data_IF_825358464729
#
_entry.id   IF_825358464729
#
_cell.length_a   1.000
_cell.length_b   1.000
_cell.length_c   1.000
_cell.angle_alpha   90.00
_cell.angle_beta   90.00
_cell.angle_gamma   90.00
#
_symmetry.space_group_name_H-M   'P 1'
#
loop_
_entity.id
_entity.type
_entity.pdbx_description
1 polymer ?
#
# COMPACT_ATOMS: atom_id res chain seq x y z
N UNK A 1 50.11 -65.89 7.80
CA UNK A 1 49.30 -65.10 8.78
C UNK A 1 49.65 -63.51 8.51
N UNK A 2 48.72 -62.87 7.69
CA UNK A 2 48.57 -61.42 7.46
C UNK A 2 47.15 -61.23 6.89
N UNK A 3 46.23 -60.61 8.01
CA UNK A 3 44.92 -60.18 7.50
C UNK A 3 45.17 -58.53 7.48
N UNK A 4 44.61 -57.79 6.69
CA UNK A 4 44.43 -56.82 6.22
C UNK A 4 42.95 -56.38 6.41
N UNK A 5 42.93 -55.40 7.51
CA UNK A 5 41.70 -54.64 7.78
C UNK A 5 40.95 -53.42 7.06
N UNK A 6 41.02 -53.16 6.11
CA UNK A 6 40.21 -52.06 5.35
C UNK A 6 39.58 -51.56 6.25
N UNK A 7 39.97 -50.03 6.66
CA UNK A 7 38.84 -49.36 7.50
C UNK A 7 38.47 -48.19 6.48
N UNK A 8 37.31 -48.40 6.64
CA UNK A 8 36.08 -47.56 5.34
C UNK A 8 36.30 -46.21 6.16
N UNK A 9 36.53 -45.18 6.05
CA UNK A 9 36.40 -43.82 6.19
C UNK A 9 35.71 -43.48 5.75
N UNK A 10 34.29 -43.05 6.04
CA UNK A 10 33.06 -42.42 5.91
C UNK A 10 33.14 -40.91 6.26
N UNK A 11 33.89 -40.18 5.35
CA UNK A 11 33.18 -38.78 5.34
C UNK A 11 31.99 -38.28 5.77
N UNK A 12 31.04 -38.21 6.70
CA UNK A 12 29.80 -37.55 6.66
C UNK A 12 29.95 -35.72 6.21
N UNK A 13 29.54 -35.68 5.11
CA UNK A 13 29.31 -33.91 4.34
C UNK A 13 27.98 -33.73 5.26
N UNK A 14 28.41 -33.29 6.51
CA UNK A 14 27.73 -31.97 6.97
C UNK A 14 27.05 -31.02 5.82
N UNK A 15 25.99 -30.89 5.10
CA UNK A 15 25.17 -29.81 4.42
C UNK A 15 24.66 -28.84 5.24
N UNK A 16 25.56 -27.48 5.53
CA UNK A 16 25.10 -26.32 5.82
C UNK A 16 24.33 -26.10 5.14
N UNK A 17 23.04 -26.53 5.55
CA UNK A 17 21.86 -25.59 4.48
C UNK A 17 21.17 -23.91 5.23
N UNK A 18 22.28 -23.22 4.55
CA UNK A 18 21.98 -22.01 4.90
C UNK A 18 20.84 -21.88 4.15
N UNK A 19 19.35 -21.44 5.25
CA UNK A 19 18.10 -21.15 4.87
C UNK A 19 18.54 -19.73 4.55
N UNK A 20 18.40 -19.13 3.21
CA UNK A 20 18.14 -17.91 2.69
C UNK A 20 17.24 -17.07 3.83
N UNK A 21 17.54 -15.83 4.37
CA UNK A 21 16.85 -15.18 5.10
C UNK A 21 17.01 -13.96 4.11
N UNK A 22 15.34 -14.85 3.59
CA UNK A 22 14.48 -14.06 2.47
C UNK A 22 14.12 -12.38 3.34
N UNK A 23 14.75 -11.57 2.46
CA UNK A 23 14.12 -9.99 2.99
C UNK A 23 12.95 -10.10 2.55
N UNK A 24 11.99 -9.21 3.07
CA UNK A 24 10.80 -8.60 2.02
C UNK A 24 10.87 -8.29 0.88
N UNK A 25 10.46 -9.18 0.18
CA UNK A 25 10.11 -9.40 -1.25
C UNK A 25 9.52 -8.43 -2.04
N UNK A 26 7.91 -8.05 -1.18
CA UNK A 26 6.84 -7.09 -1.86
C UNK A 26 6.70 -5.89 -0.32
N UNK A 27 6.32 -4.91 -0.71
CA UNK A 27 6.02 -3.83 0.33
C UNK A 27 4.75 -3.05 -0.61
N UNK A 28 3.96 -2.76 0.54
CA UNK A 28 2.89 -1.77 0.53
C UNK A 28 2.28 -1.35 1.72
N UNK A 29 1.89 -0.17 1.80
CA UNK A 29 1.19 0.70 3.09
C UNK A 29 1.00 0.11 3.71
N UNK A 30 1.26 0.73 4.98
CA UNK A 30 1.37 0.26 6.40
C UNK A 30 1.60 -1.58 6.55
N UNK A 31 2.70 -2.57 5.54
CA UNK A 31 2.94 -4.03 5.69
C UNK A 31 2.10 -4.83 4.82
N UNK A 32 2.12 -6.08 5.00
CA UNK A 32 1.31 -6.87 4.17
C UNK A 32 -0.13 -7.06 4.13
N UNK A 33 -0.52 -7.04 5.43
CA UNK A 33 -1.84 -6.89 6.15
C UNK A 33 -2.67 -5.59 6.17
N UNK A 34 -1.89 -4.44 5.79
CA UNK A 34 -2.21 -2.62 5.96
C UNK A 34 -2.61 -2.50 7.35
N UNK A 35 -2.17 -3.13 8.31
CA UNK A 35 -3.06 -2.81 9.86
C UNK A 35 -1.79 -2.55 10.29
N UNK A 36 -0.40 -1.74 9.84
CA UNK A 36 0.78 -1.22 10.59
C UNK A 36 1.28 -1.94 11.71
N UNK A 37 1.08 -3.31 11.47
CA UNK A 37 1.87 -4.34 12.48
C UNK A 37 2.79 -5.50 11.90
N UNK A 38 4.02 -5.00 11.85
CA UNK A 38 5.26 -5.84 11.32
C UNK A 38 6.06 -6.58 12.06
N UNK A 39 6.24 -7.62 11.46
CA UNK A 39 6.36 -9.53 12.34
C UNK A 39 7.78 -9.40 12.52
N UNK A 40 8.73 -8.22 12.63
CA UNK A 40 10.26 -8.06 12.95
C UNK A 40 10.48 -8.49 14.47
N UNK A 41 11.04 -9.28 14.54
CA UNK A 41 11.35 -9.94 16.24
C UNK A 41 13.23 -8.94 16.24
N UNK A 42 13.48 -9.79 17.92
CA UNK A 42 14.63 -8.81 18.27
C UNK A 42 14.77 -6.72 18.32
N UNK A 43 13.84 -6.82 18.00
CA UNK A 43 13.35 -5.00 18.53
C UNK A 43 13.74 -4.60 20.09
N UNK A 44 14.73 -3.51 19.95
CA UNK A 44 15.12 -3.43 21.36
C UNK A 44 13.62 -2.82 22.05
N UNK A 45 13.44 -2.91 22.99
CA UNK A 45 12.15 -3.00 24.38
C UNK A 45 12.37 -1.61 25.28
N UNK A 46 13.04 -1.26 24.99
CA UNK A 46 13.85 0.24 25.56
C UNK A 46 15.07 0.76 25.15
N UNK A 47 14.87 1.93 24.40
CA UNK A 47 16.07 2.66 24.08
C UNK A 47 16.96 3.15 25.39
N UNK A 48 18.27 3.51 24.90
CA UNK A 48 18.91 4.39 25.81
C UNK A 48 18.74 5.27 26.17
N UNK A 49 18.80 5.89 27.57
CA UNK A 49 18.42 7.41 27.64
C UNK A 49 18.44 8.37 26.54
N UNK A 50 19.74 8.24 25.86
CA UNK A 50 20.34 9.05 24.59
C UNK A 50 19.38 8.71 23.48
N UNK A 51 18.58 7.95 23.59
CA UNK A 51 17.61 7.57 22.34
C UNK A 51 18.62 6.93 21.68
N UNK A 52 18.12 5.97 20.22
CA UNK A 52 18.64 5.04 19.09
C UNK A 52 19.43 6.19 18.66
N UNK A 53 20.50 5.13 18.07
CA UNK A 53 21.87 5.40 17.14
C UNK A 53 21.07 6.17 15.86
N UNK A 54 21.58 7.17 15.44
CA UNK A 54 21.01 7.46 14.14
C UNK A 54 22.06 6.89 13.26
N UNK A 55 21.63 6.23 12.54
CA UNK A 55 22.63 5.02 11.28
C UNK A 55 22.88 5.81 10.28
N UNK A 56 21.94 6.73 9.59
CA UNK A 56 22.36 7.72 8.65
C UNK A 56 20.93 8.32 8.15
N UNK A 57 21.06 9.84 7.59
CA UNK A 57 20.22 10.72 7.21
C UNK A 57 20.22 10.67 5.45
N UNK A 58 19.42 11.39 4.92
CA UNK A 58 19.11 11.67 3.46
C UNK A 58 18.53 12.99 3.42
N UNK A 59 19.40 14.18 3.47
CA UNK A 59 18.22 15.21 2.86
C UNK A 59 18.29 15.25 1.34
N UNK A 60 17.58 15.82 0.69
CA UNK A 60 17.01 15.76 -0.39
C UNK A 60 16.06 15.23 -1.52
N UNK A 61 15.16 14.69 -0.89
CA UNK A 61 13.97 14.19 -1.25
C UNK A 61 13.23 15.30 -1.94
N UNK A 62 13.24 16.55 -1.45
CA UNK A 62 12.17 17.75 -1.81
C UNK A 62 10.69 17.37 -0.96
N UNK A 63 9.95 18.10 -1.52
CA UNK A 63 8.15 17.85 -0.88
C UNK A 63 8.03 16.55 -1.09
N UNK A 64 6.98 16.67 0.66
CA UNK A 64 6.16 15.06 0.37
C UNK A 64 5.81 14.97 1.70
N UNK A 65 5.16 13.47 1.77
CA UNK A 65 4.04 13.13 3.29
C UNK A 65 4.27 11.60 2.63
N UNK A 66 4.98 11.10 2.08
CA UNK A 66 5.01 9.43 1.69
C UNK A 66 5.35 8.84 2.65
N UNK A 67 5.34 7.33 3.39
CA UNK A 67 6.03 6.69 3.75
C UNK A 67 6.82 6.01 3.14
N UNK A 68 8.05 5.27 4.00
CA UNK A 68 8.76 4.47 3.16
C UNK A 68 8.57 3.22 2.64
N UNK A 69 8.71 2.37 1.96
CA UNK A 69 9.09 1.04 1.66
C UNK A 69 10.54 0.48 1.52
N UNK A 70 9.76 -0.90 1.85
CA UNK A 70 11.46 -1.69 1.83
C UNK A 70 11.42 -3.23 1.56
N UNK A 71 11.90 -3.14 0.22
CA UNK A 71 11.95 -4.23 -0.59
C UNK A 71 13.23 -4.85 -1.43
N UNK A 72 13.32 -6.04 -1.09
CA UNK A 72 14.44 -6.36 -1.80
C UNK A 72 15.64 -6.01 -1.79
N UNK A 73 15.99 -5.62 -0.39
CA UNK A 73 17.16 -5.15 -0.15
C UNK A 73 17.64 -3.92 0.04
N UNK A 74 16.36 -2.86 -0.53
CA UNK A 74 16.28 -1.53 -0.74
C UNK A 74 15.18 -0.86 -0.37
N UNK A 75 15.40 0.69 -0.42
CA UNK A 75 14.20 1.38 0.40
C UNK A 75 14.30 2.29 -0.63
N UNK A 76 12.61 1.96 -1.14
CA UNK A 76 12.09 2.92 -2.27
C UNK A 76 11.34 4.19 -1.06
N UNK A 77 11.40 5.46 -1.70
CA UNK A 77 10.29 6.46 -1.33
C UNK A 77 10.51 7.70 -2.18
N UNK A 78 9.24 8.08 -2.46
CA UNK A 78 8.89 9.45 -3.03
C UNK A 78 9.14 10.80 -2.98
N UNK A 79 9.47 11.64 -3.85
CA UNK A 79 9.76 13.19 -3.02
C UNK A 79 9.22 14.20 -4.52
N UNK A 80 9.25 15.35 -4.44
CA UNK A 80 8.75 16.27 -5.11
C UNK A 80 10.08 17.50 -5.57
N UNK A 81 10.37 17.62 -6.65
CA UNK A 81 11.54 18.89 -6.80
C UNK A 81 10.60 19.86 -8.11
N UNK A 82 10.55 20.95 -7.91
CA UNK A 82 10.06 21.94 -9.10
C UNK A 82 8.46 21.25 -9.46
N UNK A 83 8.19 20.82 -9.00
CA UNK A 83 6.40 20.53 -8.98
C UNK A 83 6.60 18.70 -9.64
N UNK A 84 7.51 18.19 -9.55
CA UNK A 84 7.68 16.77 -10.47
C UNK A 84 8.68 15.69 -9.32
N UNK A 85 7.32 15.29 -9.23
CA UNK A 85 7.64 13.78 -8.58
C UNK A 85 8.83 12.76 -9.01
N UNK A 86 9.89 12.80 -8.27
CA UNK A 86 10.58 12.06 -8.20
C UNK A 86 10.85 10.58 -7.16
N UNK A 87 10.76 9.43 -7.70
CA UNK A 87 11.52 7.98 -6.97
C UNK A 87 12.44 8.11 -6.52
N UNK A 88 13.10 7.60 -5.46
CA UNK A 88 14.37 7.66 -4.90
C UNK A 88 14.71 6.20 -4.32
N UNK A 89 15.59 5.58 -4.68
CA UNK A 89 16.04 4.14 -4.63
C UNK A 89 17.29 4.42 -3.57
N UNK A 90 17.25 3.77 -2.61
CA UNK A 90 18.49 3.53 -1.42
C UNK A 90 18.68 2.10 -1.10
N UNK A 91 20.07 1.71 -0.67
CA UNK A 91 20.84 0.63 -0.12
C UNK A 91 20.06 0.46 1.42
N UNK A 92 20.27 -0.26 2.31
CA UNK A 92 19.86 -0.72 3.32
C UNK A 92 20.62 0.56 4.78
N UNK A 93 21.98 1.15 4.04
CA UNK A 93 23.15 1.87 4.45
C UNK A 93 22.60 3.48 3.92
N UNK A 94 21.68 3.30 3.31
CA UNK A 94 21.52 4.82 3.50
C UNK A 94 22.25 5.68 1.80
N UNK A 95 22.91 4.82 0.90
CA UNK A 95 23.41 4.99 -0.28
C UNK A 95 22.42 5.38 -1.29
N UNK A 96 22.46 6.32 -2.14
CA UNK A 96 21.61 6.11 -2.84
C UNK A 96 21.80 5.48 -4.32
N UNK A 97 21.01 4.57 -4.78
CA UNK A 97 21.45 3.76 -5.90
C UNK A 97 21.02 4.35 -6.78
N UNK A 98 19.53 4.70 -7.03
CA UNK A 98 18.77 5.45 -8.12
C UNK A 98 18.15 6.48 -8.06
N UNK A 99 18.06 7.24 -8.76
CA UNK A 99 16.69 8.31 -9.14
C UNK A 99 16.11 8.89 -10.22
N UNK A 100 14.36 8.50 -10.04
CA UNK A 100 13.96 8.49 -11.95
C UNK A 100 12.74 9.80 -11.15
N UNK A 101 12.82 10.60 -12.15
CA UNK A 101 11.62 11.50 -12.12
C UNK A 101 10.16 10.66 -13.13
N UNK A 102 8.88 10.89 -12.06
CA UNK A 102 7.50 10.30 -12.94
C UNK A 102 6.96 10.65 -13.30
N UNK A 103 6.89 12.43 -13.21
CA UNK A 103 5.99 13.24 -13.98
C UNK A 103 5.07 14.18 -12.42
N UNK A 104 4.50 15.48 -12.94
CA UNK A 104 3.61 15.97 -11.98
C UNK A 104 3.13 15.31 -11.34
N UNK A 105 3.60 16.21 -9.68
CA UNK A 105 3.00 15.99 -8.13
C UNK A 105 1.64 16.59 -7.90
N UNK A 106 1.62 16.99 -6.57
CA UNK A 106 0.30 17.99 -6.19
C UNK A 106 1.52 18.73 -5.61
N UNK A 107 1.21 20.27 -6.25
CA UNK A 107 1.87 21.60 -6.35
C UNK A 107 0.94 22.68 -5.88
N UNK A 108 -0.40 22.42 -5.28
CA UNK A 108 -1.20 23.74 -4.98
C UNK A 108 -1.29 24.46 -3.68
N UNK A 109 -1.26 22.99 -2.84
CA UNK A 109 -0.99 23.59 -1.37
C UNK A 109 -0.82 22.23 -0.52
N UNK A 110 -0.16 22.09 0.35
CA UNK A 110 0.79 21.34 1.12
C UNK A 110 1.52 20.05 0.25
N UNK A 111 2.03 20.79 -0.60
CA UNK A 111 3.08 19.84 -1.93
C UNK A 111 3.79 18.88 -1.60
N UNK A 112 3.65 18.09 -2.62
CA UNK A 112 4.67 16.78 -2.64
C UNK A 112 3.86 15.51 -3.40
N UNK A 113 4.64 15.03 -2.63
CA UNK A 113 4.03 13.12 -3.27
C UNK A 113 3.38 12.39 -1.88
N UNK A 114 2.50 11.82 -1.93
CA UNK A 114 1.58 11.63 -0.72
C UNK A 114 1.44 10.00 -0.44
N UNK A 115 1.24 9.31 -1.86
CA UNK A 115 1.34 7.65 -1.35
C UNK A 115 2.31 7.04 -1.69
N UNK A 116 2.49 6.05 -0.77
CA UNK A 116 3.40 4.96 -0.81
C UNK A 116 3.75 3.72 -2.27
N UNK A 117 4.85 3.99 -2.45
CA UNK A 117 5.43 3.30 -3.32
C UNK A 117 5.16 1.75 -3.05
N UNK A 118 4.14 1.20 -3.72
CA UNK A 118 4.06 -0.30 -3.72
C UNK A 118 5.23 -1.30 -4.28
N UNK A 119 5.85 -2.20 -3.63
CA UNK A 119 6.54 -2.51 -4.65
C UNK A 119 6.17 -4.30 -4.30
N UNK A 120 5.95 -4.87 -5.97
CA UNK A 120 6.00 -5.99 -5.73
C UNK A 120 5.73 -6.68 -7.64
N UNK A 121 6.07 -7.85 -6.77
CA UNK A 121 7.04 -8.76 -8.29
C UNK A 121 8.05 -8.16 -9.24
N UNK A 122 8.62 -7.23 -9.05
CA UNK A 122 9.69 -6.74 -10.10
C UNK A 122 9.19 -5.70 -10.44
N UNK A 123 7.75 -4.95 -10.08
CA UNK A 123 7.06 -3.69 -10.31
C UNK A 123 7.13 -2.70 -9.47
N UNK A 124 6.98 -1.46 -9.29
CA UNK A 124 6.55 -0.32 -8.75
C UNK A 124 5.34 0.23 -9.16
N UNK A 125 4.43 0.74 -8.11
CA UNK A 125 3.09 1.24 -8.27
C UNK A 125 3.22 2.13 -7.54
N UNK A 126 3.41 3.83 -8.50
CA UNK A 126 2.76 4.93 -7.36
C UNK A 126 1.83 5.65 -8.11
N UNK A 127 1.54 6.62 -7.50
CA UNK A 127 -0.39 6.81 -7.12
C UNK A 127 -0.21 8.33 -6.83
N UNK A 128 -0.19 9.29 -7.98
CA UNK A 128 0.49 10.86 -7.88
C UNK A 128 -0.90 11.47 -7.16
N UNK A 129 -0.60 12.57 -6.44
CA UNK A 129 -1.46 13.55 -5.87
C UNK A 129 -2.19 13.69 -7.15
N UNK A 130 -1.86 14.04 -8.42
CA UNK A 130 -2.73 14.54 -9.60
C UNK A 130 -3.59 13.38 -9.93
N UNK A 131 -3.68 12.04 -9.57
CA UNK A 131 -4.73 10.86 -9.99
C UNK A 131 -3.74 9.73 -11.19
N UNK A 132 -2.66 9.73 -11.53
CA UNK A 132 -2.07 9.28 -12.12
C UNK A 132 -1.12 7.81 -11.67
N UNK A 133 -1.95 6.58 -12.43
CA UNK A 133 -1.40 5.44 -11.21
C UNK A 133 -0.92 5.00 -12.51
N UNK A 134 0.73 4.65 -11.96
CA UNK A 134 1.85 4.34 -12.79
C UNK A 134 2.52 2.79 -12.25
N UNK A 135 2.64 2.21 -13.39
CA UNK A 135 3.52 0.84 -13.07
C UNK A 135 5.09 1.08 -13.75
N UNK A 136 5.86 0.97 -13.04
CA UNK A 136 7.68 1.36 -13.56
C UNK A 136 7.89 -0.20 -13.06
N UNK A 137 8.98 -0.91 -14.19
CA UNK A 137 9.70 -2.03 -14.10
C UNK A 137 10.53 -1.89 -13.13
N UNK A 138 10.81 -2.95 -11.84
CA UNK A 138 11.90 -2.44 -10.93
C UNK A 138 13.43 -2.44 -11.13
N UNK A 139 14.04 -3.17 -12.37
CA UNK A 139 15.11 -2.67 -12.81
C UNK A 139 15.56 -1.85 -13.43
N UNK A 140 14.68 -0.83 -14.63
CA UNK A 140 15.16 -0.15 -15.53
C UNK A 140 14.51 1.18 -14.93
N UNK A 141 13.48 0.86 -14.16
CA UNK A 141 12.28 1.89 -14.00
C UNK A 141 11.57 2.58 -15.29
N UNK A 142 11.96 2.10 -16.00
CA UNK A 142 10.90 2.36 -17.46
C UNK A 142 9.39 2.49 -16.87
N UNK A 143 8.43 3.55 -17.60
CA UNK A 143 7.13 2.66 -17.34
C UNK A 143 6.21 2.03 -18.41
N UNK A 144 5.85 0.74 -17.83
CA UNK A 144 5.23 -0.32 -18.06
C UNK A 144 3.94 0.08 -18.74
N UNK A 145 2.72 0.79 -17.58
CA UNK A 145 1.94 1.38 -17.96
C UNK A 145 1.42 2.25 -17.20
N UNK A 146 0.59 3.08 -17.45
CA UNK A 146 0.15 4.64 -16.59
C UNK A 146 -1.56 4.77 -16.85
N UNK A 147 -2.35 4.86 -15.66
CA UNK A 147 -3.37 5.47 -16.18
C UNK A 147 -3.75 6.30 -15.30
N UNK A 148 -4.69 7.20 -15.75
CA UNK A 148 -4.82 8.70 -15.08
C UNK A 148 -6.47 8.58 -14.89
N UNK A 149 -6.67 8.03 -13.30
CA UNK A 149 -7.88 7.87 -12.46
C UNK A 149 -8.94 8.78 -12.93
N UNK A 150 -8.65 10.20 -12.75
CA UNK A 150 -9.43 11.47 -13.09
C UNK A 150 -10.27 12.14 -14.55
N UNK A 151 -9.51 11.29 -15.45
CA UNK A 151 -10.02 11.46 -16.79
C UNK A 151 -10.76 9.42 -18.03
N UNK A 152 -9.88 8.44 -16.85
CA UNK A 152 -10.09 7.30 -17.55
C UNK A 152 -11.07 6.66 -16.48
N UNK A 153 -11.59 7.01 -15.37
CA UNK A 153 -12.67 6.95 -15.03
C UNK A 153 -13.42 7.91 -13.86
N UNK A 154 -14.01 9.30 -14.72
CA UNK A 154 -14.89 10.50 -14.09
C UNK A 154 -14.40 10.46 -13.45
N UNK A 155 -13.27 10.06 -12.15
CA UNK A 155 -12.94 10.66 -10.88
C UNK A 155 -12.67 12.54 -10.78
N UNK A 156 -12.63 13.18 -9.48
CA UNK A 156 -12.38 14.22 -9.38
C UNK A 156 -11.28 14.49 -8.40
N UNK A 157 -9.92 15.61 -8.77
CA UNK A 157 -9.39 15.42 -7.65
C UNK A 157 -9.90 15.85 -6.38
N UNK A 158 -9.09 16.19 -5.77
CA UNK A 158 -9.55 16.38 -4.21
C UNK A 158 -8.59 17.83 -3.97
N UNK A 159 -8.89 18.52 -3.31
CA UNK A 159 -8.72 19.65 -2.47
C UNK A 159 -7.27 19.78 -1.76
N UNK A 160 -6.65 18.44 -1.55
CA UNK A 160 -5.31 18.19 -1.44
C UNK A 160 -4.81 17.43 -2.44
N UNK A 161 -5.30 17.14 -3.03
CA UNK A 161 -4.60 15.61 -3.99
C UNK A 161 -4.91 14.57 -3.77
N UNK A 162 -5.14 13.98 -4.71
CA UNK A 162 -5.14 12.21 -4.28
C UNK A 162 -4.17 12.00 -2.94
N UNK A 163 -4.50 10.89 -1.88
CA UNK A 163 -3.39 10.54 -1.21
C UNK A 163 -4.26 8.92 -0.68
N UNK A 164 -4.56 8.24 -1.80
CA UNK A 164 -4.46 7.03 -1.36
C UNK A 164 -3.20 5.61 -1.91
N UNK A 165 -3.00 5.43 -1.13
CA UNK A 165 -1.93 4.25 -1.20
C UNK A 165 -2.48 2.58 -2.17
N UNK A 166 -2.84 2.56 -3.63
CA UNK A 166 -3.39 1.61 -4.11
C UNK A 166 -3.48 -0.14 -3.66
N UNK A 167 -4.65 -0.69 -3.10
CA UNK A 167 -4.22 -1.83 -2.86
C UNK A 167 -4.01 -3.20 -3.59
N UNK A 168 -2.96 -3.82 -3.33
CA UNK A 168 -2.85 -4.69 -4.77
C UNK A 168 -2.45 -6.07 -3.57
N UNK A 169 -3.77 -7.12 -4.66
CA UNK A 169 -4.37 -8.53 -4.26
C UNK A 169 -3.98 -9.38 -5.06
N UNK A 170 -3.06 -10.14 -5.55
CA UNK A 170 -2.62 -11.12 -6.73
C UNK A 170 -1.84 -10.20 -7.59
N UNK A 171 -3.06 -10.42 -8.33
CA UNK A 171 -3.00 -9.62 -9.93
C UNK A 171 -3.94 -8.33 -10.08
N UNK A 172 -4.30 -8.44 -9.16
CA UNK A 172 -5.70 -6.95 -9.07
C UNK A 172 -5.00 -6.33 -8.25
N UNK A 173 -5.27 -4.78 -8.44
CA UNK A 173 -4.93 -3.16 -8.37
C UNK A 173 -6.09 -2.70 -7.75
N UNK A 174 -6.97 -2.50 -6.39
CA UNK A 174 -7.55 -1.43 -6.34
C UNK A 174 -7.15 -0.18 -6.15
N UNK A 175 -8.16 0.96 -6.61
CA UNK A 175 -8.31 2.16 -6.66
C UNK A 175 -9.56 2.80 -6.78
N UNK A 176 -9.57 4.24 -5.98
CA UNK A 176 -10.71 4.81 -5.64
C UNK A 176 -11.09 6.32 -6.18
N UNK A 177 -11.05 6.21 -7.75
CA UNK A 177 -10.98 7.58 -8.03
C UNK A 177 -11.97 8.16 -7.81
N UNK A 178 -13.15 7.82 -7.62
CA UNK A 178 -14.25 9.02 -6.14
C UNK A 178 -14.83 9.38 -7.66
N UNK A 179 -15.35 8.58 -8.85
CA UNK A 179 -16.38 9.03 -9.82
C UNK A 179 -17.87 9.00 -9.37
N UNK A 180 -18.85 9.34 -10.20
CA UNK A 180 -20.05 8.76 -10.11
C UNK A 180 -20.63 7.27 -11.11
N UNK A 181 -19.52 7.25 -11.78
CA UNK A 181 -19.73 5.86 -12.67
C UNK A 181 -18.66 4.95 -12.18
N UNK A 182 -17.30 5.39 -11.93
CA UNK A 182 -16.46 4.40 -11.49
C UNK A 182 -15.83 5.01 -10.05
N UNK A 183 -16.27 4.82 -9.05
CA UNK A 183 -16.39 5.09 -8.04
C UNK A 183 -15.37 3.91 -7.05
N UNK A 184 -14.96 2.96 -7.60
CA UNK A 184 -13.84 2.16 -7.28
C UNK A 184 -13.74 1.44 -8.69
N UNK A 185 -12.60 0.84 -8.36
CA UNK A 185 -12.19 0.11 -10.21
C UNK A 185 -11.16 -1.27 -9.58
N UNK A 186 -11.03 -2.28 -10.05
CA UNK A 186 -9.89 -3.07 -10.29
C UNK A 186 -9.38 -3.10 -11.64
N UNK A 187 -8.00 -3.20 -11.32
CA UNK A 187 -7.32 -3.34 -12.52
C UNK A 187 -6.27 -4.40 -12.96
N UNK A 188 -6.06 -4.77 -13.73
CA UNK A 188 -4.86 -5.56 -13.60
C UNK A 188 -3.72 -5.03 -13.31
N UNK A 189 -2.67 -5.98 -12.87
CA UNK A 189 -1.71 -5.34 -12.12
C UNK A 189 -0.59 -5.06 -13.01
N UNK A 190 -0.54 -6.60 -14.28
CA UNK A 190 0.20 -6.42 -15.48
C UNK A 190 0.01 -5.44 -15.86
N UNK A 191 -1.18 -4.85 -16.11
CA UNK A 191 -1.60 -4.05 -17.90
C UNK A 191 -2.29 -2.93 -17.44
N UNK A 192 -3.05 -2.65 -16.30
CA UNK A 192 -3.31 -1.62 -16.15
C UNK A 192 -5.14 -1.72 -16.63
N UNK A 193 -5.12 -2.49 -17.06
CA UNK A 193 -6.34 -2.49 -17.86
C UNK A 193 -7.80 -2.74 -17.05
N UNK A 194 -8.63 -2.34 -17.06
CA UNK A 194 -9.77 -2.58 -16.14
C UNK A 194 -10.43 -3.79 -15.89
N UNK A 195 -10.41 -4.47 -15.06
CA UNK A 195 -11.20 -5.77 -15.10
C UNK A 195 -12.70 -5.38 -14.38
N UNK A 196 -13.09 -4.82 -13.44
CA UNK A 196 -14.18 -4.13 -12.63
C UNK A 196 -14.22 -2.84 -12.36
N UNK A 197 -15.45 -2.05 -12.46
CA UNK A 197 -15.29 -1.25 -12.02
C UNK A 197 -17.24 -0.67 -11.10
N UNK A 198 -17.25 -0.26 -10.22
CA UNK A 198 -18.35 -0.06 -9.23
C UNK A 198 -19.07 1.47 -9.51
N UNK A 199 -19.78 1.63 -9.40
CA UNK A 199 -20.62 2.84 -9.64
C UNK A 199 -20.69 3.49 -7.66
N UNK A 200 -20.77 2.20 -6.99
CA UNK A 200 -20.61 2.65 -5.21
C UNK A 200 -21.67 3.65 -4.46
N UNK A 201 -20.79 4.67 -4.27
CA UNK A 201 -21.80 5.34 -3.48
C UNK A 201 -22.24 7.12 -4.67
N UNK A 202 -21.33 6.80 -5.84
CA UNK A 202 -21.26 7.81 -6.58
C UNK A 202 -20.47 9.31 -6.11
N UNK A 203 -20.06 9.32 -4.86
CA UNK A 203 -19.55 10.48 -4.13
C UNK A 203 -18.32 10.81 -4.13
N UNK A 204 -17.38 11.70 -3.91
CA UNK A 204 -15.88 11.70 -4.21
C UNK A 204 -14.80 10.86 -3.79
N UNK A 205 -14.22 10.44 -3.48
CA UNK A 205 -12.99 9.51 -3.18
C UNK A 205 -12.47 10.65 -1.75
N UNK A 206 -11.76 9.95 -0.52
CA UNK A 206 -11.66 10.71 0.65
C UNK A 206 -10.31 10.31 1.49
N UNK A 207 -9.39 10.54 0.59
CA UNK A 207 -8.05 10.41 0.65
C UNK A 207 -7.65 9.30 1.97
N UNK A 208 -8.34 7.82 1.53
CA UNK A 208 -8.38 6.68 2.45
C UNK A 208 -7.51 5.63 1.27
N UNK A 209 -6.65 5.02 1.63
CA UNK A 209 -6.13 3.66 1.50
C UNK A 209 -6.73 2.46 1.70
N UNK A 210 -7.38 1.74 0.65
CA UNK A 210 -8.39 0.59 0.95
C UNK A 210 -7.85 -0.45 1.98
N UNK A 211 -8.69 -1.39 2.35
CA UNK A 211 -8.26 -2.63 2.99
C UNK A 211 -8.95 -3.81 2.40
N UNK A 212 -8.11 -5.17 2.42
CA UNK A 212 -8.53 -6.49 2.17
C UNK A 212 -9.01 -6.83 2.99
N UNK A 213 -10.50 -7.75 2.89
CA UNK A 213 -10.82 -8.90 3.81
C UNK A 213 -11.24 -9.90 3.25
N UNK A 214 -10.73 -11.35 4.14
CA UNK A 214 -10.61 -12.10 3.17
C UNK A 214 -11.10 -13.55 4.00
N UNK A 215 -10.75 -13.32 5.03
CA UNK A 215 -11.24 -14.57 6.11
C UNK A 215 -12.45 -14.87 6.35
N UNK A 216 -13.38 -14.50 5.68
CA UNK A 216 -15.17 -14.12 5.58
C UNK A 216 -15.67 -15.05 4.48
N UNK A 217 -16.98 -15.07 4.00
CA UNK A 217 -17.63 -15.75 3.21
C UNK A 217 -17.37 -15.15 2.12
N UNK A 218 -17.09 -13.47 2.12
CA UNK A 218 -17.19 -12.57 0.78
C UNK A 218 -15.62 -12.35 0.81
N UNK A 219 -14.92 -12.63 0.08
CA UNK A 219 -13.52 -12.01 0.30
C UNK A 219 -14.09 -9.81 -0.09
N UNK A 220 -13.69 -9.00 0.13
CA UNK A 220 -13.96 -7.62 0.15
C UNK A 220 -12.77 -6.55 -0.12
N UNK A 221 -13.11 -5.38 -0.19
CA UNK A 221 -12.51 -4.03 -0.33
C UNK A 221 -13.29 -3.01 0.36
N UNK A 222 -12.81 -2.99 2.08
CA UNK A 222 -13.37 -1.70 2.87
C UNK A 222 -12.22 -0.53 3.02
N UNK A 223 -13.01 0.91 2.27
CA UNK A 223 -12.61 1.78 2.31
C UNK A 223 -13.93 3.46 2.72
N UNK A 224 -13.08 4.15 2.95
CA UNK A 224 -13.91 5.13 3.29
C UNK A 224 -14.31 6.24 1.99
N UNK A 225 -15.45 6.80 1.51
CA UNK A 225 -15.72 7.05 0.43
C UNK A 225 -16.59 8.54 1.20
N UNK A 226 -16.15 10.07 0.99
CA UNK A 226 -16.51 11.13 0.97
C UNK A 226 -17.31 10.59 2.67
N UNK A 227 -18.50 10.88 2.69
CA UNK A 227 -19.00 10.85 4.40
C UNK A 227 -19.46 9.10 4.62
N UNK A 228 -19.18 8.57 3.88
CA UNK A 228 -19.23 6.79 4.18
C UNK A 228 -18.11 5.97 4.51
N UNK A 229 -18.10 4.92 4.97
CA UNK A 229 -17.41 3.63 5.29
C UNK A 229 -18.08 2.32 4.12
N UNK A 230 -17.31 2.16 3.57
CA UNK A 230 -18.16 0.95 2.58
C UNK A 230 -17.48 -0.23 2.41
N UNK A 231 -18.10 -1.16 1.82
CA UNK A 231 -17.28 -2.23 1.13
C UNK A 231 -18.23 -2.52 -0.06
N UNK A 232 -16.92 -3.45 -0.55
CA UNK A 232 -17.09 -3.82 -2.30
C UNK A 232 -16.38 -5.48 -2.40
N UNK A 233 -17.52 -6.38 -3.16
CA UNK A 233 -17.43 -7.56 -3.20
C UNK A 233 -15.56 -7.73 -4.28
N UNK A 234 -14.86 -8.10 -3.79
CA UNK A 234 -13.61 -7.85 -4.14
C UNK A 234 -13.04 -8.72 -5.13
N UNK A 235 -14.06 -9.40 -5.69
CA UNK A 235 -14.23 -10.19 -7.46
C UNK A 235 -15.09 -9.54 -8.50
N UNK A 236 -16.60 -8.74 -7.69
CA UNK A 236 -17.17 -8.29 -8.87
C UNK A 236 -17.54 -6.75 -8.51
N UNK A 237 -17.16 -6.21 -7.44
CA UNK A 237 -16.85 -4.82 -7.64
C UNK A 237 -18.62 -3.78 -7.01
N UNK A 238 -19.45 -5.46 -6.51
CA UNK A 238 -20.82 -4.78 -6.12
C UNK A 238 -20.26 -4.10 -4.86
N UNK A 239 -21.14 -3.02 -4.48
CA UNK A 239 -21.73 -2.80 -3.23
C UNK A 239 -22.35 -3.76 -2.61
N UNK A 240 -21.77 -4.13 -1.35
CA UNK A 240 -21.80 -5.15 -0.28
C UNK A 240 -22.80 -4.17 0.97
N UNK A 241 -22.26 -3.31 1.53
CA UNK A 241 -22.98 -2.14 1.95
C UNK A 241 -22.11 -1.05 2.43
N UNK A 242 -22.97 0.22 3.28
CA UNK A 242 -22.59 1.78 3.30
C UNK A 242 -22.98 1.60 4.83
N UNK A 243 -22.05 2.82 5.71
CA UNK A 243 -22.07 2.99 6.75
C UNK A 243 -22.09 4.43 6.81
N UNK A 244 -22.81 5.53 7.14
CA UNK A 244 -22.23 6.68 7.27
C UNK A 244 -21.79 7.17 8.26
N UNK A 245 -20.28 7.87 8.15
CA UNK A 245 -19.38 8.36 8.84
C UNK A 245 -19.25 9.32 8.63
N UNK A 246 -20.16 10.53 8.98
CA UNK A 246 -19.97 11.73 7.85
C UNK A 246 -19.32 12.26 8.60
N UNK A 247 -18.09 13.02 7.88
CA UNK A 247 -16.41 14.04 8.61
C UNK A 247 -16.95 15.45 7.26
N UNK A 248 -17.66 16.24 8.20
CA UNK A 248 -17.98 17.41 7.65
C UNK A 248 -17.05 18.25 6.89
N UNK A 249 -15.67 17.61 6.81
CA UNK A 249 -14.58 18.09 5.99
C UNK A 249 -14.43 17.70 4.93
N UNK A 250 -15.35 16.58 4.82
CA UNK A 250 -15.26 15.45 3.52
C UNK A 250 -13.92 14.57 3.60
N UNK A 251 -12.86 14.53 4.97
CA UNK A 251 -11.78 14.14 4.88
C UNK A 251 -11.76 12.74 5.86
N UNK A 252 -11.48 11.79 5.33
CA UNK A 252 -11.20 10.00 6.47
C UNK A 252 -10.31 9.25 5.86
N UNK A 253 -9.30 10.20 5.77
CA UNK A 253 -7.85 9.54 5.77
C UNK A 253 -7.39 8.20 6.33
N UNK A 254 -8.30 7.99 7.66
CA UNK A 254 -7.65 6.52 8.09
C UNK A 254 -8.03 5.46 7.51
N UNK A 255 -7.04 4.52 7.42
CA UNK A 255 -7.18 2.85 6.68
C UNK A 255 -8.04 2.51 7.81
N UNK A 256 -9.35 1.73 7.52
CA UNK A 256 -10.28 0.70 8.46
C UNK A 256 -9.17 -0.46 8.86
N UNK A 257 -9.34 -0.83 10.36
CA UNK A 257 -8.53 -1.48 10.65
C UNK A 257 -9.61 -2.53 10.80
N UNK A 258 -9.04 -3.67 10.68
CA UNK A 258 -10.09 -5.07 10.56
C UNK A 258 -8.83 -6.45 11.79
N UNK A 259 -9.89 -7.37 12.65
CA UNK A 259 -9.34 -8.15 13.13
C UNK A 259 -10.91 -9.01 13.64
N UNK A 260 -10.33 -10.23 13.35
CA UNK A 260 -11.71 -11.31 14.44
C UNK A 260 -12.98 -10.86 13.61
N UNK A 261 -13.37 -10.32 13.05
CA UNK A 261 -14.80 -10.19 12.40
C UNK A 261 -14.82 -8.73 12.58
N UNK A 262 -14.32 -7.72 13.29
CA UNK A 262 -14.55 -6.62 13.93
C UNK A 262 -13.64 -5.49 12.98
N UNK A 263 -14.18 -4.31 12.24
CA UNK A 263 -14.01 -3.52 11.75
C UNK A 263 -14.05 -2.15 12.73
N UNK A 264 -12.61 -1.37 12.43
CA UNK A 264 -12.25 -0.09 13.56
C UNK A 264 -12.60 0.97 12.43
N UNK A 265 -13.01 2.01 12.40
CA UNK A 265 -12.71 3.24 11.75
C UNK A 265 -12.76 4.34 12.47
N UNK A 266 -11.76 5.16 12.38
CA UNK A 266 -11.77 7.07 13.22
C UNK A 266 -12.01 8.08 11.96
N UNK A 267 -12.55 9.20 11.90
CA UNK A 267 -12.52 9.79 11.41
C UNK A 267 -12.21 11.70 11.93
N UNK A 268 -11.30 12.29 11.61
CA UNK A 268 -10.98 13.90 12.67
C UNK A 268 -12.44 14.45 12.37
N UNK A 269 -11.96 15.63 12.85
CA UNK A 269 -13.19 16.88 12.59
C UNK A 269 -13.86 16.79 13.90
N UNK A 270 -13.92 15.60 14.94
CA UNK A 270 -14.71 15.04 16.06
C UNK A 270 -16.24 14.31 16.16
N UNK A 271 -15.66 13.77 14.71
CA UNK A 271 -16.81 12.63 14.84
C UNK A 271 -16.48 11.92 15.37
N UNK A 272 -14.92 11.28 15.74
CA UNK A 272 -14.68 10.33 16.59
C UNK A 272 -14.76 8.68 15.41
N UNK A 273 -14.80 7.34 16.58
CA UNK A 273 -14.25 6.31 15.97
C UNK A 273 -15.37 5.15 15.90
N UNK A 274 -15.47 4.57 14.82
CA UNK A 274 -16.91 3.06 15.00
C UNK A 274 -16.03 2.13 15.16
N UNK A 275 -16.62 1.15 15.70
CA UNK A 275 -16.43 -0.74 15.36
C UNK A 275 -17.80 -0.71 15.61
N UNK A 276 -17.10 -1.36 14.22
CA UNK A 276 -18.31 -2.65 13.41
C UNK A 276 -18.11 -4.16 13.44
N UNK A 277 -19.50 -4.39 14.13
CA UNK A 277 -19.28 -5.82 13.58
C UNK A 277 -19.81 -6.80 12.19
N UNK A 278 -18.87 -7.17 11.67
CA UNK A 278 -19.00 -7.64 10.37
C UNK A 278 -20.17 -9.32 10.75
N UNK A 279 -20.81 -9.46 10.30
CA UNK A 279 -22.33 -10.10 10.39
C UNK A 279 -22.47 -11.38 8.95
N UNK A 280 -23.19 -11.87 9.37
CA UNK A 280 -24.03 -12.40 7.60
C UNK A 280 -22.99 -12.92 6.51
N UNK A 281 -21.84 -13.48 7.60
CA UNK A 281 -20.24 -13.75 6.48
C UNK A 281 -19.89 -13.03 5.91
N UNK A 282 -20.06 -11.39 6.50
CA UNK A 282 -19.80 -10.48 6.14
C UNK A 282 -20.41 -9.15 4.94
N UNK A 283 -21.51 -9.87 4.82
CA UNK A 283 -22.84 -9.06 3.91
C UNK A 283 -23.36 -8.10 4.65
N UNK A 284 -23.44 -8.12 6.05
CA UNK A 284 -24.26 -7.00 6.86
C UNK A 284 -23.42 -6.90 7.73
N UNK A 285 -23.56 -5.61 8.57
CA UNK A 285 -22.55 -5.01 9.78
C UNK A 285 -23.30 -4.35 10.75
N UNK A 286 -23.13 -4.53 12.04
CA UNK A 286 -23.79 -3.61 13.20
C UNK A 286 -22.77 -3.26 14.04
N UNK A 287 -23.21 -1.43 14.95
CA UNK A 287 -21.94 -0.57 15.65
C UNK A 287 -22.14 -1.92 17.15
#
# INVERSE_FOLDING_TARGET
MKKWTSVVLSVLFLSLSILPVLGQENSQWRGKKRDGVYEETGLLKKWAETGPQLLWSYDGLGEGHTSVAIANDKIYITGMTDSIGVLYIFNLDGKLLNKKPYGLEWNANYNGSRSTVNVNDGRLYIFTGRGVLLCLDEKNLDVVWSKNVLTDFDGNNLTFGMAESPLIIGDVIYATPGGKENNMVALSKKTGELIWSSKGTGKPSTYCSPQYISDLEIPMIVNAIDSSLVAFNAKTGDLIWEVDQKNPYGMSPNTPLYTDGMLFSTTGGGIGSVLLRLTNGGKSVEK
#
